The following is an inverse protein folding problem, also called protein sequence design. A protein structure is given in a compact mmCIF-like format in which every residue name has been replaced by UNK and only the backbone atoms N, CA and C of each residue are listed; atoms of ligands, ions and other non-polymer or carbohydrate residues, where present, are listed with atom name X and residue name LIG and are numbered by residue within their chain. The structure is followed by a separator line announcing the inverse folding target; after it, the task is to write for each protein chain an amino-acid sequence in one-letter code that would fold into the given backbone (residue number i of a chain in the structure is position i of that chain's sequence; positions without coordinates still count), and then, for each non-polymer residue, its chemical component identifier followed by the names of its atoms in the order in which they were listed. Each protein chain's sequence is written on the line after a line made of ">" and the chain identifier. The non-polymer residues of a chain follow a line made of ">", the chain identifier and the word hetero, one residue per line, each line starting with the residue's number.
data_IF_790885514771
#
_entry.id   IF_790885514771
#
_cell.length_a   1.000
_cell.length_b   1.000
_cell.length_c   1.000
_cell.angle_alpha   90.00
_cell.angle_beta   90.00
_cell.angle_gamma   90.00
#
_symmetry.space_group_name_H-M   'P 1'
#
loop_
_entity.id
_entity.type
_entity.pdbx_description
1 polymer ?
#
# COMPACT_ATOMS: atom_id res chain seq x y z
N UNK A 1 -26.10 3.00 63.72
CA UNK A 1 -27.61 2.75 62.40
C UNK A 1 -26.91 3.44 60.93
N UNK A 2 -25.91 2.56 60.16
CA UNK A 2 -25.70 3.06 58.61
C UNK A 2 -24.46 4.10 58.62
N UNK A 3 -23.30 3.76 58.29
CA UNK A 3 -22.95 3.63 56.68
C UNK A 3 -22.44 4.53 56.12
N UNK A 4 -21.51 5.06 55.55
CA UNK A 4 -20.41 4.16 54.72
C UNK A 4 -19.28 5.71 54.44
N UNK A 5 -18.04 4.85 54.13
CA UNK A 5 -17.09 5.30 53.77
C UNK A 5 -17.59 5.34 52.08
N UNK A 6 -16.79 6.65 51.25
CA UNK A 6 -16.50 6.21 49.93
C UNK A 6 -15.36 7.23 49.64
N UNK A 7 -13.88 6.72 49.63
CA UNK A 7 -13.31 7.50 49.02
C UNK A 7 -12.45 6.95 47.28
N UNK A 8 -13.17 7.53 46.38
CA UNK A 8 -13.05 7.15 44.96
C UNK A 8 -11.69 8.93 44.39
N UNK A 9 -10.69 8.17 44.28
CA UNK A 9 -9.64 7.55 43.94
C UNK A 9 -9.84 7.73 42.19
N UNK A 10 -8.64 8.85 41.97
CA UNK A 10 -7.63 8.43 40.47
C UNK A 10 -8.08 8.64 39.19
N UNK A 11 -8.20 9.97 38.87
CA UNK A 11 -8.40 10.07 37.33
C UNK A 11 -6.86 10.15 36.67
N UNK A 12 -6.73 8.71 36.25
CA UNK A 12 -5.41 8.22 35.42
C UNK A 12 -6.51 8.12 34.05
N UNK A 13 -6.40 9.42 33.20
CA UNK A 13 -6.15 9.66 31.81
C UNK A 13 -5.33 8.98 31.01
N UNK A 14 -5.25 7.59 30.75
CA UNK A 14 -4.14 7.22 29.62
C UNK A 14 -3.49 7.86 28.65
N UNK A 15 -3.12 8.88 28.38
CA UNK A 15 -2.51 9.15 26.71
C UNK A 15 -1.71 7.89 26.04
N UNK A 16 -2.55 6.81 25.72
CA UNK A 16 -1.99 6.35 25.24
C UNK A 16 -2.66 5.26 24.29
N UNK A 17 -2.50 5.83 22.71
CA UNK A 17 -2.61 5.55 21.72
C UNK A 17 -2.01 6.44 19.90
N UNK A 18 -0.44 6.54 20.40
CA UNK A 18 0.00 6.84 19.27
C UNK A 18 0.56 4.93 18.83
N UNK A 19 -0.30 3.97 18.61
CA UNK A 19 -0.19 2.73 18.10
C UNK A 19 0.32 2.62 16.45
N UNK A 20 1.84 3.71 16.45
CA UNK A 20 2.45 3.14 15.60
C UNK A 20 2.90 1.78 14.79
N UNK A 21 1.77 1.45 14.42
CA UNK A 21 1.68 0.01 13.85
C UNK A 21 2.80 -0.20 12.69
N UNK A 22 3.92 0.18 13.45
CA UNK A 22 5.39 -0.33 12.61
C UNK A 22 5.73 -1.58 11.92
N UNK A 23 4.90 -2.66 12.78
CA UNK A 23 5.38 -4.10 12.56
C UNK A 23 5.36 -4.68 10.59
N UNK A 24 4.11 -3.78 10.54
CA UNK A 24 3.80 -4.15 8.72
C UNK A 24 4.53 -3.68 7.88
N UNK A 25 5.43 -2.22 8.04
CA UNK A 25 5.66 -1.57 7.16
C UNK A 25 6.81 -1.37 6.86
N UNK A 26 8.10 -2.62 7.71
CA UNK A 26 9.10 -2.23 7.42
C UNK A 26 9.07 -4.10 6.88
N UNK A 27 8.15 -4.93 7.03
CA UNK A 27 8.20 -7.01 6.48
C UNK A 27 7.93 -6.13 4.86
N UNK A 28 8.78 -7.30 4.35
CA UNK A 28 8.70 -7.60 3.17
C UNK A 28 6.51 -7.98 2.41
N UNK A 29 5.94 -7.28 1.65
CA UNK A 29 4.89 -8.02 1.12
C UNK A 29 5.04 -8.08 -0.32
N UNK A 30 3.99 -9.60 -0.51
CA UNK A 30 3.45 -9.87 -1.50
C UNK A 30 2.47 -9.60 -2.38
N UNK A 31 1.37 -9.06 -2.87
CA UNK A 31 0.71 -9.02 -3.55
C UNK A 31 0.36 -9.60 -4.66
N UNK A 32 -1.25 -9.94 -5.11
CA UNK A 32 -0.99 -10.69 -6.25
C UNK A 32 -2.45 -10.43 -6.51
N UNK A 33 -2.63 -10.27 -7.88
CA UNK A 33 -3.67 -9.45 -8.58
C UNK A 33 -4.13 -10.22 -10.10
N UNK A 34 -5.47 -10.43 -10.26
CA UNK A 34 -5.81 -11.12 -11.05
C UNK A 34 -6.14 -10.24 -12.41
N UNK A 35 -6.25 -9.25 -12.10
CA UNK A 35 -7.00 -7.75 -12.89
C UNK A 35 -5.73 -6.91 -12.67
N UNK A 36 -5.45 -5.87 -13.73
CA UNK A 36 -4.91 -4.91 -14.20
C UNK A 36 -6.02 -3.87 -14.86
N UNK A 37 -6.55 -2.73 -13.76
CA UNK A 37 -7.29 -1.62 -14.83
C UNK A 37 -6.17 -0.63 -15.02
N UNK A 38 -6.48 0.42 -16.49
CA UNK A 38 -6.12 1.22 -16.57
C UNK A 38 -6.86 2.61 -16.34
N UNK A 39 -6.46 3.40 -15.78
CA UNK A 39 -7.84 4.56 -14.99
C UNK A 39 -7.35 5.72 -15.50
N UNK A 40 -8.04 6.89 -15.90
CA UNK A 40 -7.74 8.17 -16.71
C UNK A 40 -7.08 8.93 -15.81
N UNK A 41 -7.15 10.05 -16.05
CA UNK A 41 -6.65 11.33 -14.86
C UNK A 41 -7.76 11.33 -13.75
N UNK A 42 -8.99 11.19 -14.29
CA UNK A 42 -10.13 11.29 -13.25
C UNK A 42 -9.94 10.07 -12.44
N UNK A 43 -9.55 9.04 -12.59
CA UNK A 43 -9.91 7.75 -11.68
C UNK A 43 -10.80 6.88 -12.29
N UNK A 44 -11.43 7.36 -13.55
CA UNK A 44 -12.51 6.17 -14.18
C UNK A 44 -11.68 5.25 -14.94
N UNK A 45 -11.93 3.99 -14.94
CA UNK A 45 -11.83 2.87 -15.82
C UNK A 45 -11.62 3.06 -17.57
N UNK A 46 -10.26 3.29 -17.55
CA UNK A 46 -10.71 3.80 -19.58
C UNK A 46 -10.13 1.81 -20.11
N UNK A 47 -9.77 1.14 -19.38
CA UNK A 47 -9.73 -0.38 -19.92
C UNK A 47 -9.61 -1.30 -18.75
N UNK A 48 -9.57 -2.43 -18.96
CA UNK A 48 -9.20 -3.65 -17.92
C UNK A 48 -8.51 -5.29 -19.30
N UNK A 49 -7.26 -5.14 -18.07
CA UNK A 49 -7.06 -6.48 -18.65
C UNK A 49 -7.14 -7.82 -17.23
N UNK A 50 -7.44 -8.66 -17.66
CA UNK A 50 -6.91 -9.87 -17.03
C UNK A 50 -6.20 -10.54 -16.83
N UNK A 51 -5.25 -10.35 -16.25
CA UNK A 51 -4.09 -10.60 -15.97
C UNK A 51 -3.07 -10.80 -14.69
N UNK A 52 -2.45 -11.90 -14.52
CA UNK A 52 -2.00 -11.74 -13.17
C UNK A 52 -1.12 -10.68 -12.91
N UNK A 53 -0.97 -10.56 -11.76
CA UNK A 53 -0.10 -9.34 -11.60
C UNK A 53 1.07 -10.02 -9.82
N UNK A 54 2.56 -9.62 -10.11
CA UNK A 54 2.91 -10.27 -8.60
C UNK A 54 4.04 -8.62 -8.48
N UNK A 55 3.40 -8.25 -6.97
CA UNK A 55 4.19 -6.89 -6.44
C UNK A 55 4.46 -7.25 -5.34
N UNK A 56 6.34 -7.20 -5.31
CA UNK A 56 6.87 -7.30 -3.91
C UNK A 56 7.24 -5.60 -3.66
N UNK A 57 6.78 -5.53 -2.19
CA UNK A 57 7.39 -4.65 -1.66
C UNK A 57 8.47 -4.18 -0.59
N UNK A 58 9.73 -4.12 -0.49
CA UNK A 58 10.88 -4.77 1.22
C UNK A 58 10.51 -3.50 1.11
N UNK A 59 11.82 -3.34 2.27
CA UNK A 59 11.98 -2.11 2.77
C UNK A 59 12.30 -0.78 2.00
N UNK A 60 13.51 -1.55 1.10
CA UNK A 60 14.42 -0.65 0.01
C UNK A 60 13.66 -1.04 -1.56
N UNK A 61 13.12 -1.57 -1.59
CA UNK A 61 12.75 -2.15 -3.21
C UNK A 61 11.38 -2.53 -3.37
N UNK A 62 10.57 -2.17 -4.95
CA UNK A 62 9.89 -2.42 -5.36
C UNK A 62 9.82 -3.69 -6.47
N UNK A 63 9.22 -4.35 -6.70
CA UNK A 63 9.38 -5.05 -7.99
C UNK A 63 8.03 -5.78 -8.21
N UNK A 64 7.85 -5.43 -9.73
CA UNK A 64 6.48 -5.78 -10.09
C UNK A 64 6.57 -6.83 -11.52
N UNK A 65 6.18 -7.96 -10.99
CA UNK A 65 5.78 -8.85 -12.51
C UNK A 65 4.35 -9.20 -13.05
N UNK A 66 3.96 -8.22 -14.23
CA UNK A 66 2.69 -8.26 -14.57
C UNK A 66 2.51 -9.32 -15.81
N UNK A 67 1.51 -10.29 -15.94
CA UNK A 67 1.25 -11.35 -16.51
C UNK A 67 2.08 -12.23 -15.99
N UNK A 68 2.24 -13.35 -16.61
CA UNK A 68 3.17 -14.79 -17.32
C UNK A 68 4.10 -14.18 -17.49
N UNK A 69 4.65 -13.20 -17.73
CA UNK A 69 5.59 -12.64 -19.06
C UNK A 69 6.54 -12.87 -18.51
N UNK A 70 8.60 -12.99 -18.63
CA UNK A 70 9.70 -12.62 -18.51
C UNK A 70 10.25 -10.97 -18.01
N UNK A 71 8.75 -9.84 -17.86
CA UNK A 71 9.11 -8.79 -18.03
C UNK A 71 9.12 -8.38 -16.42
N UNK A 72 9.83 -8.35 -16.12
CA UNK A 72 10.29 -7.42 -14.70
C UNK A 72 10.44 -6.01 -14.69
N UNK A 73 9.92 -5.50 -13.95
CA UNK A 73 9.66 -4.00 -13.90
C UNK A 73 10.39 -4.09 -11.74
N UNK A 74 11.38 -3.08 -12.00
CA UNK A 74 11.80 -3.20 -10.36
C UNK A 74 13.03 -1.87 -10.06
N UNK A 75 13.00 -1.70 -8.52
CA UNK A 75 13.98 -0.34 -8.50
C UNK A 75 13.77 -0.24 -6.95
N UNK A 76 14.67 0.86 -6.44
CA UNK A 76 15.21 1.53 -4.91
C UNK A 76 13.88 2.25 -4.70
N UNK A 77 13.36 1.98 -3.76
CA UNK A 77 12.41 2.98 -2.94
C UNK A 77 13.13 4.09 -2.45
N UNK A 78 12.36 5.51 -2.73
CA UNK A 78 13.12 6.79 -2.55
C UNK A 78 12.47 7.34 -1.43
N UNK A 79 11.09 6.91 -0.66
CA UNK A 79 10.04 7.20 0.57
C UNK A 79 9.27 6.25 0.61
N UNK A 80 9.39 6.21 1.68
CA UNK A 80 7.95 5.48 1.90
C UNK A 80 7.10 5.85 3.54
N UNK A 81 6.13 6.34 3.16
CA UNK A 81 5.09 6.45 4.24
C UNK A 81 3.54 6.04 4.52
N UNK A 82 4.07 5.36 5.47
CA UNK A 82 2.80 3.98 5.70
C UNK A 82 2.21 4.26 7.35
N UNK A 83 0.40 4.50 6.73
CA UNK A 83 -0.54 4.73 7.86
C UNK A 83 -1.41 3.53 8.33
N UNK A 84 -1.41 3.37 8.89
CA UNK A 84 -2.19 2.10 9.25
C UNK A 84 -2.74 1.76 10.69
N UNK A 85 -4.27 2.51 10.91
CA UNK A 85 -4.85 1.80 11.93
C UNK A 85 -4.75 0.59 12.55
N UNK A 86 -5.16 -0.36 11.40
CA UNK A 86 -4.93 -1.86 11.52
C UNK A 86 -4.79 -2.25 10.06
N UNK A 87 -3.89 -2.92 10.74
CA UNK A 87 -2.80 -3.75 9.49
C UNK A 87 -3.73 -4.68 8.75
N UNK A 88 -3.26 -4.06 6.63
CA UNK A 88 -4.22 -4.02 6.09
C UNK A 88 -5.43 -4.24 6.12
N UNK A 89 -6.38 -3.51 6.97
CA UNK A 89 -7.67 -3.80 6.94
C UNK A 89 -8.04 -2.14 6.47
N UNK A 90 -7.13 -1.20 7.11
CA UNK A 90 -7.90 0.01 7.08
C UNK A 90 -6.54 0.92 7.46
N UNK A 91 -6.24 1.73 6.59
CA UNK A 91 -4.86 2.43 6.31
C UNK A 91 -4.71 3.18 4.57
N UNK A 92 -3.48 2.90 4.94
CA UNK A 92 -2.56 3.36 3.49
C UNK A 92 -0.99 3.55 3.27
N UNK A 93 -0.47 3.14 2.60
CA UNK A 93 1.00 3.09 2.13
C UNK A 93 1.25 3.88 1.35
N UNK A 94 2.28 4.95 1.35
CA UNK A 94 2.72 5.29 -0.06
C UNK A 94 3.91 5.33 -0.40
N UNK A 95 4.32 4.78 -1.09
CA UNK A 95 5.89 4.11 -1.69
C UNK A 95 6.09 5.43 -3.13
N UNK A 96 7.52 5.63 -2.89
CA UNK A 96 8.45 6.19 -4.18
C UNK A 96 9.10 5.72 -4.46
N UNK A 97 9.64 5.18 -5.66
CA UNK A 97 10.12 4.49 -6.53
C UNK A 97 11.07 5.02 -7.52
N UNK A 98 12.28 4.53 -7.63
CA UNK A 98 12.47 4.53 -8.92
C UNK A 98 12.70 3.28 -9.82
N UNK A 99 11.69 3.09 -10.31
CA UNK A 99 11.75 1.92 -11.29
C UNK A 99 12.33 1.61 -12.70
N UNK A 100 12.81 0.43 -12.84
CA UNK A 100 13.59 0.35 -14.16
C UNK A 100 12.74 -1.19 -14.55
N UNK A 101 12.86 -0.94 -16.65
CA UNK A 101 12.18 -2.48 -16.68
C UNK A 101 13.58 -3.09 -17.43
N UNK A 102 13.17 -3.84 -18.16
CA UNK A 102 14.31 -4.78 -18.39
C UNK A 102 14.70 -4.58 -19.80
N UNK A 103 14.34 -3.45 -20.34
CA UNK A 103 14.65 -2.89 -21.82
C UNK A 103 15.81 -1.32 -20.84
N UNK A 104 15.87 -0.85 -19.69
CA UNK A 104 16.90 -0.33 -19.18
C UNK A 104 15.59 1.19 -19.21
N UNK A 105 14.59 0.95 -19.52
CA UNK A 105 13.80 2.31 -19.10
C UNK A 105 13.11 2.97 -17.64
N UNK A 106 13.78 3.98 -17.27
CA UNK A 106 13.37 4.20 -15.76
C UNK A 106 12.31 4.96 -15.60
N UNK A 107 12.15 4.79 -15.00
CA UNK A 107 10.17 6.11 -14.50
C UNK A 107 10.60 6.01 -12.59
N UNK A 108 9.71 7.08 -12.53
CA UNK A 108 9.79 8.03 -11.11
C UNK A 108 8.47 7.62 -10.82
N UNK A 109 7.93 6.71 -9.74
CA UNK A 109 6.49 5.80 -9.33
C UNK A 109 6.27 5.87 -8.25
N UNK A 110 5.15 6.94 -8.12
CA UNK A 110 4.34 6.35 -6.74
C UNK A 110 3.18 5.56 -6.74
N UNK A 111 3.35 5.00 -5.54
CA UNK A 111 2.57 3.91 -5.54
C UNK A 111 1.88 4.26 -4.47
N UNK A 112 0.39 4.42 -4.52
CA UNK A 112 -0.27 4.01 -3.42
C UNK A 112 -0.75 2.59 -2.70
N UNK A 113 -1.06 1.89 -2.02
CA UNK A 113 -1.56 1.05 -1.38
C UNK A 113 -2.63 1.77 -0.54
N UNK A 114 -4.32 0.89 -0.39
CA UNK A 114 -4.86 1.54 0.06
C UNK A 114 -5.91 0.38 0.84
N UNK A 115 -5.61 0.44 2.36
CA UNK A 115 -6.59 -0.63 2.61
C UNK A 115 -8.10 -0.22 3.31
N UNK A 116 -9.39 -0.76 2.27
CA UNK A 116 -10.60 0.16 2.99
C UNK A 116 -11.39 -1.51 3.62
N UNK A 117 -11.57 -1.56 4.83
CA UNK A 117 -12.69 -3.01 5.07
C UNK A 117 -11.86 -3.99 4.77
N UNK A 118 -10.67 -4.36 5.18
CA UNK A 118 -9.52 -5.53 4.14
C UNK A 118 -9.71 -5.53 3.00
N UNK A 119 -9.97 -4.87 1.76
CA UNK A 119 -10.09 -4.44 0.86
C UNK A 119 -8.81 -3.75 0.32
N UNK A 120 -7.37 -4.91 -0.35
CA UNK A 120 -6.17 -3.82 -0.83
C UNK A 120 -6.10 -3.43 -2.18
N UNK A 121 -5.99 -2.45 -2.61
CA UNK A 121 -5.56 -1.80 -3.76
C UNK A 121 -4.95 -1.19 -3.76
N UNK A 122 -4.08 -1.08 -5.02
CA UNK A 122 -2.52 -0.30 -5.08
C UNK A 122 -3.34 0.64 -6.82
N UNK A 123 -2.68 1.95 -6.40
CA UNK A 123 -2.45 2.73 -7.60
C UNK A 123 -1.19 2.78 -8.04
N UNK A 124 -0.47 2.99 -9.35
CA UNK A 124 0.90 3.15 -9.77
C UNK A 124 0.43 4.81 -10.86
N UNK A 125 1.59 5.44 -10.22
CA UNK A 125 1.54 7.41 -11.07
C UNK A 125 2.98 7.25 -11.49
N UNK A 126 3.48 7.04 -12.78
CA UNK A 126 4.67 7.59 -12.92
C UNK A 126 5.00 9.11 -13.43
N UNK A 127 5.72 10.07 -13.22
CA UNK A 127 6.02 11.48 -12.80
C UNK A 127 6.32 11.60 -14.61
N UNK A 128 6.62 10.48 -15.32
CA UNK A 128 6.98 10.61 -16.97
C UNK A 128 5.87 10.40 -17.70
N UNK A 129 4.32 9.98 -17.29
CA UNK A 129 3.21 9.92 -17.51
C UNK A 129 1.89 10.67 -16.58
N UNK A 130 1.72 11.57 -16.98
CA UNK A 130 0.92 12.10 -15.78
C UNK A 130 -0.33 12.03 -16.46
N UNK A 131 -1.12 11.94 -15.50
CA UNK A 131 -2.50 11.55 -15.73
C UNK A 131 -3.17 10.61 -16.13
N UNK A 132 -2.19 9.48 -16.41
CA UNK A 132 -2.44 8.17 -16.63
C UNK A 132 -1.94 7.27 -15.24
N UNK A 133 -2.87 6.26 -14.70
CA UNK A 133 -2.83 5.55 -13.71
C UNK A 133 -2.99 3.99 -13.98
N UNK A 134 -1.88 3.41 -12.78
CA UNK A 134 -2.67 1.88 -13.24
C UNK A 134 -3.12 1.20 -11.78
N UNK A 135 -4.40 0.60 -11.65
CA UNK A 135 -4.73 0.16 -10.78
C UNK A 135 -5.54 -1.25 -10.21
N UNK A 136 -4.47 -2.23 -9.59
CA UNK A 136 -4.89 -3.55 -8.98
C UNK A 136 -5.55 -3.20 -8.14
N UNK A 137 -6.32 -4.95 -7.50
CA UNK A 137 -6.83 -4.78 -6.31
C UNK A 137 -5.86 -6.06 -5.99
N UNK A 138 -5.57 -6.30 -5.09
CA UNK A 138 -4.91 -7.51 -4.40
C UNK A 138 -6.15 -8.56 -3.96
N UNK A 139 -6.05 -10.10 -4.92
CA UNK A 139 -6.58 -11.26 -4.43
C UNK A 139 -5.75 -11.84 -3.35
N UNK A 140 -4.79 -11.53 -3.12
CA UNK A 140 -3.98 -12.22 -1.98
C UNK A 140 -2.17 -11.31 -1.39
N UNK A 141 -2.62 -11.39 -0.32
CA UNK A 141 -1.08 -10.60 0.17
C UNK A 141 -0.62 -11.47 1.15
N UNK A 142 0.91 -11.25 1.43
CA UNK A 142 1.25 -12.15 2.76
C UNK A 142 2.75 -11.94 3.16
#
# INVERSE_FOLDING_TARGET
>A
MKSKFIKITLVLLLAACSQLSYGQCDKTVVLKSSKTNHLDAKGNIESSKDENATITISKSQVTIVPGDDDHTISGAITSKTCEWPTAFKDGKTVVKAKLEDNSGNTQHCTITITGVAGKITLVFEAEEQPGKKIMVVADTFE
#
